data_IF_037987349349
#
_entry.id   IF_037987349349
#
_cell.length_a   1.000
_cell.length_b   1.000
_cell.length_c   1.000
_cell.angle_alpha   90.00
_cell.angle_beta   90.00
_cell.angle_gamma   90.00
#
_symmetry.space_group_name_H-M   'P 1'
#
loop_
_entity.id
_entity.type
_entity.pdbx_description
1 polymer ?
#
# COMPACT_ATOMS: atom_id res chain seq x y z
N UNK A 1 -166.16 -106.94 -139.49
CA UNK A 1 -166.74 -105.92 -138.51
C UNK A 1 -165.73 -106.18 -137.46
N UNK A 2 -164.54 -105.95 -136.87
CA UNK A 2 -163.73 -106.38 -135.51
C UNK A 2 -162.90 -105.09 -135.73
N UNK A 3 -162.52 -104.60 -136.67
CA UNK A 3 -161.40 -103.65 -136.79
C UNK A 3 -161.80 -102.17 -136.19
N UNK A 4 -163.16 -101.78 -136.19
CA UNK A 4 -163.75 -100.47 -135.65
C UNK A 4 -163.45 -99.98 -133.51
N UNK A 5 -163.13 -101.44 -132.99
CA UNK A 5 -162.81 -100.99 -131.64
C UNK A 5 -161.92 -101.01 -131.27
N UNK A 6 -160.22 -100.72 -132.37
CA UNK A 6 -159.05 -100.57 -131.72
C UNK A 6 -158.58 -99.14 -131.98
N UNK A 7 -159.28 -98.34 -132.50
CA UNK A 7 -158.74 -96.77 -132.86
C UNK A 7 -159.33 -95.91 -131.50
N UNK A 8 -160.42 -95.81 -130.79
CA UNK A 8 -161.24 -95.72 -129.48
C UNK A 8 -159.86 -95.70 -128.23
N UNK A 9 -159.44 -96.61 -128.26
CA UNK A 9 -158.75 -96.89 -126.56
C UNK A 9 -157.51 -96.14 -126.73
N UNK A 10 -156.96 -95.76 -127.95
CA UNK A 10 -155.39 -94.96 -128.23
C UNK A 10 -155.85 -93.53 -128.00
N UNK A 11 -156.77 -93.06 -128.11
CA UNK A 11 -156.91 -91.61 -128.17
C UNK A 11 -157.17 -90.87 -126.35
N UNK A 12 -157.69 -92.18 -125.68
CA UNK A 12 -157.75 -91.87 -124.38
C UNK A 12 -156.97 -91.74 -123.05
N UNK A 13 -155.92 -92.52 -124.07
CA UNK A 13 -154.45 -92.63 -122.75
C UNK A 13 -153.85 -91.25 -123.42
N UNK A 14 -154.00 -90.96 -124.48
CA UNK A 14 -152.75 -89.87 -124.57
C UNK A 14 -152.77 -88.24 -123.79
N UNK A 15 -154.14 -88.18 -123.25
CA UNK A 15 -155.47 -86.99 -122.73
C UNK A 15 -154.44 -87.16 -121.57
N UNK A 16 -154.92 -88.51 -120.82
CA UNK A 16 -153.95 -88.48 -119.16
C UNK A 16 -152.91 -88.47 -118.72
N UNK A 17 -152.04 -88.34 -120.05
CA UNK A 17 -150.16 -88.19 -119.86
C UNK A 17 -150.41 -86.23 -119.75
N UNK A 18 -150.87 -85.69 -120.40
CA UNK A 18 -150.92 -84.17 -120.33
C UNK A 18 -151.12 -83.35 -119.08
N UNK A 19 -152.33 -84.14 -118.59
CA UNK A 19 -152.70 -83.63 -117.32
C UNK A 19 -152.14 -83.66 -116.18
N UNK A 20 -151.29 -84.82 -116.02
CA UNK A 20 -150.12 -85.26 -115.12
C UNK A 20 -148.83 -84.68 -114.60
N UNK A 21 -148.43 -83.75 -116.30
CA UNK A 21 -147.49 -83.53 -116.87
C UNK A 21 -147.64 -81.50 -116.09
N UNK A 22 -148.90 -81.07 -116.18
CA UNK A 22 -149.23 -79.66 -116.19
C UNK A 22 -149.33 -79.74 -114.27
N UNK A 23 -149.65 -80.90 -113.78
CA UNK A 23 -149.61 -80.95 -112.22
C UNK A 23 -148.31 -80.46 -111.48
N UNK A 24 -147.75 -81.56 -112.05
CA UNK A 24 -146.03 -81.61 -111.90
C UNK A 24 -145.48 -80.44 -111.76
N UNK A 25 -145.57 -79.52 -112.77
CA UNK A 25 -144.79 -78.22 -113.09
C UNK A 25 -145.82 -77.05 -112.42
N UNK A 26 -146.51 -77.13 -112.01
CA UNK A 26 -147.48 -76.30 -111.08
C UNK A 26 -146.84 -76.34 -109.41
N UNK A 27 -146.62 -77.94 -109.56
CA UNK A 27 -146.38 -77.73 -107.95
C UNK A 27 -144.55 -77.61 -107.44
N UNK A 28 -143.56 -77.96 -108.48
CA UNK A 28 -142.25 -77.42 -108.41
C UNK A 28 -142.20 -75.64 -108.57
N UNK A 29 -143.38 -75.18 -109.33
CA UNK A 29 -143.07 -73.68 -109.21
C UNK A 29 -143.51 -73.15 -107.60
N UNK A 30 -144.60 -73.24 -107.18
CA UNK A 30 -144.82 -73.55 -105.70
C UNK A 30 -144.05 -73.62 -104.52
N UNK A 31 -142.99 -74.37 -104.61
CA UNK A 31 -142.25 -74.84 -103.77
C UNK A 31 -140.61 -73.98 -104.25
N UNK A 32 -140.49 -73.81 -105.47
CA UNK A 32 -139.55 -72.33 -105.80
C UNK A 32 -139.90 -71.52 -104.78
N UNK A 33 -141.10 -71.26 -105.18
CA UNK A 33 -141.83 -69.38 -104.47
C UNK A 33 -141.20 -69.75 -102.79
N UNK A 34 -142.13 -70.54 -101.93
CA UNK A 34 -141.91 -71.14 -100.53
C UNK A 34 -140.37 -70.91 -100.29
N UNK A 35 -139.50 -71.15 -100.68
CA UNK A 35 -138.00 -71.04 -100.28
C UNK A 35 -137.67 -69.93 -100.79
N UNK A 36 -138.12 -69.38 -101.91
CA UNK A 36 -137.08 -67.62 -101.94
C UNK A 36 -137.56 -66.75 -100.60
N UNK A 37 -139.49 -66.99 -100.61
CA UNK A 37 -139.54 -66.36 -99.34
C UNK A 37 -139.06 -66.61 -98.16
N UNK A 38 -138.55 -67.85 -97.43
CA UNK A 38 -138.20 -68.06 -96.43
C UNK A 38 -136.23 -67.79 -96.80
N UNK A 39 -135.39 -67.52 -97.88
CA UNK A 39 -134.33 -66.87 -97.56
C UNK A 39 -134.34 -65.17 -97.74
N UNK A 40 -135.35 -65.01 -98.08
CA UNK A 40 -135.46 -63.29 -97.94
C UNK A 40 -135.58 -63.32 -96.01
N UNK A 41 -136.73 -63.81 -95.51
CA UNK A 41 -136.78 -63.96 -94.39
C UNK A 41 -135.83 -63.81 -93.11
N UNK A 42 -134.64 -65.04 -93.67
CA UNK A 42 -133.35 -65.56 -93.03
C UNK A 42 -132.65 -64.35 -93.07
N UNK A 43 -132.38 -63.75 -94.16
CA UNK A 43 -131.62 -62.68 -94.47
C UNK A 43 -131.89 -61.74 -93.61
N UNK A 44 -133.16 -61.01 -93.94
CA UNK A 44 -133.48 -59.96 -93.04
C UNK A 44 -133.54 -60.16 -91.51
N UNK A 45 -133.66 -61.23 -90.60
CA UNK A 45 -133.09 -61.93 -89.66
C UNK A 45 -132.04 -61.69 -89.16
N UNK A 46 -130.87 -61.93 -90.22
CA UNK A 46 -129.81 -61.89 -89.77
C UNK A 46 -129.13 -60.38 -89.82
N UNK A 47 -129.57 -59.79 -90.85
CA UNK A 47 -129.44 -58.11 -91.13
C UNK A 47 -129.87 -56.97 -89.71
N UNK A 48 -130.92 -57.66 -89.28
CA UNK A 48 -131.23 -57.02 -87.69
C UNK A 48 -130.77 -57.44 -86.63
N UNK A 49 -130.31 -58.87 -86.46
CA UNK A 49 -129.01 -59.52 -85.54
C UNK A 49 -127.87 -58.65 -85.61
N UNK A 50 -127.51 -58.57 -86.88
CA UNK A 50 -126.19 -57.78 -87.07
C UNK A 50 -125.91 -56.05 -86.51
N UNK A 51 -127.23 -55.44 -86.54
CA UNK A 51 -127.04 -54.31 -86.36
C UNK A 51 -127.55 -54.49 -84.99
N UNK A 52 -128.29 -54.87 -83.90
CA UNK A 52 -128.32 -55.06 -82.87
C UNK A 52 -127.10 -55.28 -81.94
N UNK A 53 -126.18 -56.22 -82.54
CA UNK A 53 -124.95 -56.63 -81.90
C UNK A 53 -123.39 -55.35 -81.97
N UNK A 54 -123.91 -54.27 -83.41
CA UNK A 54 -122.86 -53.64 -83.49
C UNK A 54 -123.44 -52.75 -82.67
N UNK A 55 -124.88 -52.15 -82.16
CA UNK A 55 -125.34 -51.22 -80.95
C UNK A 55 -124.89 -51.34 -80.08
N UNK A 56 -125.45 -53.07 -79.45
CA UNK A 56 -124.48 -53.31 -77.95
C UNK A 56 -123.08 -53.35 -77.95
N UNK A 57 -122.80 -53.61 -78.80
CA UNK A 57 -120.56 -53.37 -78.68
C UNK A 57 -120.53 -51.50 -78.53
N UNK A 58 -121.29 -51.25 -78.98
CA UNK A 58 -120.53 -49.24 -79.24
C UNK A 58 -121.54 -48.80 -77.46
N UNK A 59 -122.71 -49.19 -76.94
CA UNK A 59 -122.94 -48.65 -75.46
C UNK A 59 -121.88 -49.72 -74.73
N UNK A 60 -121.43 -51.07 -75.22
CA UNK A 60 -120.62 -51.52 -74.26
C UNK A 60 -119.16 -51.04 -73.94
N UNK A 61 -118.69 -50.62 -75.76
CA UNK A 61 -117.17 -49.46 -75.41
C UNK A 61 -117.45 -48.23 -74.68
N UNK A 62 -118.56 -47.27 -74.68
CA UNK A 62 -118.70 -46.21 -74.36
C UNK A 62 -118.94 -46.47 -72.65
N UNK A 63 -119.48 -47.48 -72.32
CA UNK A 63 -119.89 -48.25 -70.90
C UNK A 63 -118.34 -48.14 -70.20
N UNK A 64 -117.47 -49.06 -70.93
CA UNK A 64 -116.33 -48.97 -70.40
C UNK A 64 -115.23 -47.87 -69.93
N UNK A 65 -115.38 -47.05 -70.95
CA UNK A 65 -114.45 -45.56 -71.14
C UNK A 65 -115.08 -44.51 -70.23
N UNK A 66 -116.34 -44.09 -70.10
CA UNK A 66 -116.86 -43.79 -68.89
C UNK A 66 -116.52 -44.70 -67.53
N UNK A 67 -116.34 -46.04 -67.19
CA UNK A 67 -115.81 -46.39 -66.12
C UNK A 67 -114.22 -46.30 -66.00
N UNK A 68 -113.42 -45.60 -66.91
CA UNK A 68 -112.08 -45.88 -66.91
C UNK A 68 -111.86 -44.02 -66.20
N UNK A 69 -112.59 -43.64 -66.95
CA UNK A 69 -112.62 -42.17 -66.91
C UNK A 69 -112.84 -41.15 -65.54
N UNK A 70 -113.77 -42.10 -64.60
CA UNK A 70 -114.40 -42.29 -63.18
C UNK A 70 -113.29 -42.89 -62.27
N UNK A 71 -112.87 -44.08 -63.18
CA UNK A 71 -111.55 -44.78 -61.96
C UNK A 71 -110.17 -43.63 -61.88
N UNK A 72 -110.14 -42.91 -63.05
CA UNK A 72 -108.50 -42.21 -62.83
C UNK A 72 -109.13 -41.12 -62.36
N UNK A 73 -110.46 -40.43 -62.19
CA UNK A 73 -110.32 -38.97 -61.50
C UNK A 73 -110.83 -39.52 -59.83
N UNK A 74 -111.10 -40.43 -59.85
CA UNK A 74 -110.65 -41.30 -58.15
C UNK A 74 -109.14 -41.29 -57.72
N UNK A 75 -108.75 -42.19 -58.53
CA UNK A 75 -106.94 -41.87 -58.33
C UNK A 75 -106.43 -40.45 -58.13
N UNK A 76 -107.19 -39.65 -58.83
CA UNK A 76 -106.49 -38.59 -59.33
C UNK A 76 -106.67 -37.57 -57.80
N UNK A 77 -107.77 -37.53 -57.41
CA UNK A 77 -108.48 -37.21 -56.28
C UNK A 77 -107.39 -37.95 -54.81
N UNK A 78 -107.60 -39.24 -55.45
CA UNK A 78 -106.57 -40.14 -53.82
C UNK A 78 -105.32 -39.38 -54.15
N UNK A 79 -104.70 -39.08 -55.38
CA UNK A 79 -103.12 -38.75 -54.87
C UNK A 79 -103.12 -37.06 -54.55
N UNK A 80 -103.83 -36.35 -54.97
CA UNK A 80 -104.02 -35.15 -54.45
C UNK A 80 -104.43 -35.05 -53.10
N UNK A 81 -105.33 -35.60 -52.71
CA UNK A 81 -105.74 -35.32 -50.90
C UNK A 81 -104.13 -36.46 -50.32
N UNK A 82 -103.50 -36.96 -50.71
CA UNK A 82 -102.77 -37.73 -50.24
C UNK A 82 -101.35 -36.70 -50.02
N UNK A 83 -101.32 -36.44 -51.20
CA UNK A 83 -100.15 -34.95 -51.79
C UNK A 83 -100.53 -33.87 -50.64
N UNK A 84 -101.70 -33.05 -50.51
CA UNK A 84 -102.25 -32.12 -49.35
C UNK A 84 -102.12 -32.40 -47.72
N UNK A 85 -102.17 -33.54 -47.60
CA UNK A 85 -102.36 -34.17 -46.16
C UNK A 85 -100.41 -34.70 -46.16
N UNK A 86 -99.89 -35.03 -46.99
CA UNK A 86 -98.21 -35.01 -46.78
C UNK A 86 -97.31 -33.34 -46.65
N UNK A 87 -98.04 -32.37 -47.12
CA UNK A 87 -98.20 -31.11 -46.83
C UNK A 87 -98.10 -30.50 -45.86
N UNK A 88 -99.27 -30.53 -45.11
CA UNK A 88 -99.88 -30.71 -43.89
C UNK A 88 -99.07 -31.09 -43.19
N UNK A 89 -98.70 -32.44 -42.97
CA UNK A 89 -97.31 -33.25 -41.90
C UNK A 89 -96.36 -32.60 -41.83
N UNK A 90 -95.89 -32.34 -43.33
CA UNK A 90 -94.39 -31.47 -43.13
C UNK A 90 -94.52 -29.98 -42.99
N UNK A 91 -95.37 -29.42 -42.88
CA UNK A 91 -95.36 -28.11 -42.48
C UNK A 91 -95.57 -28.12 -40.84
N UNK A 92 -95.99 -28.78 -39.92
CA UNK A 92 -96.74 -29.62 -38.92
C UNK A 92 -95.29 -30.02 -38.09
N UNK A 93 -94.24 -30.96 -39.00
CA UNK A 93 -93.04 -31.04 -38.76
C UNK A 93 -92.12 -29.78 -38.72
N UNK A 94 -92.00 -28.97 -39.41
CA UNK A 94 -91.35 -28.01 -39.54
C UNK A 94 -91.70 -26.74 -38.52
N UNK A 95 -92.95 -26.88 -38.00
CA UNK A 95 -93.36 -25.74 -37.21
C UNK A 95 -93.12 -25.94 -35.72
N UNK A 96 -93.07 -27.53 -35.46
CA UNK A 96 -92.82 -28.39 -34.05
C UNK A 96 -91.42 -27.95 -33.91
N UNK A 97 -90.60 -28.44 -35.13
CA UNK A 97 -88.78 -28.34 -35.03
C UNK A 97 -88.36 -26.79 -34.72
N UNK A 98 -89.16 -25.57 -35.38
CA UNK A 98 -88.85 -24.55 -35.30
C UNK A 98 -88.76 -24.61 -33.41
N UNK A 99 -90.04 -24.79 -33.07
CA UNK A 99 -90.70 -24.55 -31.39
C UNK A 99 -89.49 -25.08 -30.62
N UNK A 100 -89.09 -26.87 -31.22
CA UNK A 100 -88.06 -27.22 -30.44
C UNK A 100 -86.41 -26.15 -30.11
N UNK A 101 -86.31 -25.69 -31.37
CA UNK A 101 -85.11 -25.18 -31.91
C UNK A 101 -84.94 -23.71 -31.16
N UNK A 102 -86.15 -23.27 -30.77
CA UNK A 102 -86.18 -21.72 -29.90
C UNK A 102 -86.28 -22.13 -28.69
N UNK A 103 -87.09 -23.04 -27.96
CA UNK A 103 -86.62 -23.70 -26.71
C UNK A 103 -85.19 -24.15 -26.29
N UNK A 104 -84.88 -24.96 -27.08
CA UNK A 104 -83.44 -25.25 -26.43
C UNK A 104 -82.66 -23.80 -26.76
N UNK A 105 -82.70 -23.09 -27.81
CA UNK A 105 -81.90 -21.74 -27.79
C UNK A 105 -82.12 -20.64 -26.44
N UNK A 106 -83.01 -20.48 -25.85
CA UNK A 106 -83.68 -20.13 -24.69
C UNK A 106 -82.97 -20.62 -23.17
N UNK A 107 -83.26 -22.26 -23.71
CA UNK A 107 -82.71 -22.55 -22.01
C UNK A 107 -81.38 -22.60 -22.32
N UNK A 108 -79.99 -23.00 -23.65
CA UNK A 108 -79.28 -22.34 -23.55
C UNK A 108 -78.51 -21.04 -22.90
N UNK A 109 -78.87 -20.48 -23.70
CA UNK A 109 -78.67 -18.87 -22.72
C UNK A 109 -78.88 -18.79 -21.28
N UNK A 110 -79.91 -18.94 -21.15
CA UNK A 110 -80.30 -19.12 -19.97
C UNK A 110 -79.33 -20.26 -18.93
N UNK A 111 -78.84 -21.01 -19.62
CA UNK A 111 -77.62 -21.92 -19.16
C UNK A 111 -76.30 -20.96 -18.91
N UNK A 112 -75.87 -20.39 -19.80
CA UNK A 112 -74.72 -19.59 -20.25
C UNK A 112 -75.22 -18.54 -19.40
N UNK A 113 -76.12 -17.78 -19.34
CA UNK A 113 -76.40 -16.92 -18.00
C UNK A 113 -75.85 -17.19 -16.81
N UNK A 114 -76.68 -18.42 -16.19
CA UNK A 114 -76.63 -18.67 -15.07
C UNK A 114 -75.12 -19.27 -14.97
N UNK A 115 -74.45 -19.86 -15.74
CA UNK A 115 -72.85 -20.08 -15.66
C UNK A 115 -71.88 -18.93 -15.31
N UNK A 116 -72.01 -18.21 -16.60
CA UNK A 116 -71.40 -17.30 -16.50
C UNK A 116 -71.66 -16.30 -14.89
N UNK A 117 -73.09 -16.10 -14.32
CA UNK A 117 -72.51 -15.22 -12.98
C UNK A 117 -71.73 -16.58 -12.10
N UNK A 118 -72.56 -17.24 -12.14
CA UNK A 118 -71.76 -18.27 -10.79
C UNK A 118 -70.38 -18.44 -11.10
N UNK A 119 -69.45 -18.28 -12.03
CA UNK A 119 -68.32 -18.17 -12.50
C UNK A 119 -68.00 -16.82 -12.21
N UNK A 120 -68.68 -15.73 -12.60
CA UNK A 120 -68.27 -14.26 -11.87
C UNK A 120 -68.17 -14.61 -10.20
N UNK A 121 -69.40 -14.96 -9.38
CA UNK A 121 -69.22 -15.19 -7.97
C UNK A 121 -68.06 -15.46 -7.65
N UNK A 122 -67.77 -17.16 -8.04
CA UNK A 122 -67.06 -17.95 -7.52
C UNK A 122 -65.43 -17.21 -8.14
N UNK A 123 -65.46 -16.45 -9.23
CA UNK A 123 -64.16 -14.69 -9.46
C UNK A 123 -63.96 -14.05 -8.64
N UNK A 124 -65.09 -13.49 -7.92
CA UNK A 124 -64.87 -12.24 -6.57
C UNK A 124 -64.78 -12.77 -5.66
N UNK A 125 -65.38 -14.06 -5.37
CA UNK A 125 -64.72 -14.34 -3.87
C UNK A 125 -63.19 -15.21 -3.95
N UNK A 126 -62.74 -15.74 -4.83
CA UNK A 126 -61.39 -16.12 -5.05
C UNK A 126 -60.60 -14.87 -4.86
N UNK A 127 -60.80 -13.54 -5.69
CA UNK A 127 -60.36 -12.22 -6.02
C UNK A 127 -60.38 -11.72 -4.59
N UNK A 128 -61.23 -11.38 -3.60
CA UNK A 128 -61.18 -11.33 -2.27
C UNK A 128 -60.65 -11.89 -1.49
N UNK A 129 -60.60 -13.26 -1.51
CA UNK A 129 -59.82 -14.22 -0.56
C UNK A 129 -58.17 -13.77 -0.53
N UNK A 130 -57.67 -13.95 -2.22
CA UNK A 130 -56.48 -13.73 -2.16
C UNK A 130 -55.99 -12.15 -1.96
N UNK A 131 -57.01 -11.30 -1.67
CA UNK A 131 -56.66 -9.92 -1.28
C UNK A 131 -56.63 -9.75 0.21
N UNK A 132 -57.18 -10.67 0.92
CA UNK A 132 -57.20 -10.43 2.12
C UNK A 132 -55.67 -11.29 2.46
N UNK A 133 -55.45 -12.70 1.91
CA UNK A 133 -54.00 -13.32 2.07
C UNK A 133 -53.11 -12.40 2.07
N UNK A 134 -52.61 -11.55 0.72
CA UNK A 134 -52.02 -10.42 0.46
C UNK A 134 -51.70 -9.39 1.20
N UNK A 135 -52.96 -8.84 1.96
CA UNK A 135 -52.58 -7.83 3.06
C UNK A 135 -52.53 -8.51 4.02
N UNK A 136 -52.82 -9.58 4.56
CA UNK A 136 -52.12 -10.31 5.87
C UNK A 136 -50.77 -10.62 5.49
N UNK A 137 -50.34 -10.96 4.25
CA UNK A 137 -48.73 -11.38 4.49
C UNK A 137 -48.03 -9.86 4.29
N UNK A 138 -48.50 -8.52 3.85
CA UNK A 138 -47.58 -7.27 4.31
C UNK A 138 -48.10 -7.26 5.29
N UNK A 139 -49.00 -7.34 6.19
CA UNK A 139 -48.68 -7.05 7.53
C UNK A 139 -47.61 -7.94 8.21
N UNK A 140 -47.58 -8.97 8.13
CA UNK A 140 -46.04 -9.75 8.78
C UNK A 140 -45.36 -9.13 8.47
N UNK A 141 -45.11 -9.05 6.99
CA UNK A 141 -43.75 -8.68 6.19
C UNK A 141 -43.30 -7.12 6.97
N UNK A 142 -44.28 -5.98 7.42
CA UNK A 142 -44.11 -5.18 8.12
C UNK A 142 -43.62 -5.33 9.60
N UNK A 143 -44.06 -6.18 9.76
CA UNK A 143 -44.02 -6.41 11.69
C UNK A 143 -42.24 -7.34 11.76
N UNK A 144 -42.26 -8.24 10.88
CA UNK A 144 -40.62 -8.52 10.72
C UNK A 144 -39.94 -7.70 10.35
N UNK A 145 -39.84 -6.90 9.38
CA UNK A 145 -39.07 -5.80 9.02
C UNK A 145 -38.72 -4.52 10.05
N UNK A 146 -39.81 -4.21 10.85
CA UNK A 146 -39.58 -3.47 12.22
C UNK A 146 -39.12 -3.63 13.23
N UNK A 147 -39.37 -5.50 13.22
CA UNK A 147 -38.43 -6.23 14.36
C UNK A 147 -36.94 -6.48 13.65
N UNK A 148 -36.27 -6.69 12.73
CA UNK A 148 -35.40 -6.75 12.16
C UNK A 148 -33.99 -5.01 12.79
N UNK A 149 -35.52 -4.06 12.06
CA UNK A 149 -35.19 -2.63 12.37
C UNK A 149 -34.56 -2.60 13.76
N UNK A 150 -35.48 -2.84 14.91
CA UNK A 150 -35.15 -2.73 16.16
C UNK A 150 -34.04 -3.44 16.46
N UNK A 151 -34.02 -4.74 16.35
CA UNK A 151 -32.80 -5.71 16.42
C UNK A 151 -31.54 -5.16 15.81
N UNK A 152 -31.34 -4.46 14.49
CA UNK A 152 -30.10 -4.28 13.77
C UNK A 152 -29.79 -2.86 14.80
N UNK A 153 -30.75 -1.80 15.70
CA UNK A 153 -30.41 -0.85 15.92
C UNK A 153 -30.27 -1.24 17.84
N UNK A 154 -30.24 -2.05 18.28
CA UNK A 154 -30.30 -2.44 19.65
C UNK A 154 -28.44 -2.95 19.59
N UNK A 155 -28.47 -3.94 18.11
CA UNK A 155 -26.69 -4.36 17.98
C UNK A 155 -26.55 -3.21 17.85
N UNK A 156 -26.37 -2.28 16.99
CA UNK A 156 -25.44 -1.23 16.91
C UNK A 156 -25.26 -0.66 18.09
N UNK A 157 -26.10 -0.61 18.75
CA UNK A 157 -26.00 0.44 20.22
C UNK A 157 -25.39 -0.45 21.16
N UNK A 158 -25.41 -2.08 21.24
CA UNK A 158 -24.42 -2.85 21.92
C UNK A 158 -23.02 -2.57 21.54
N UNK A 159 -22.95 -2.67 20.06
CA UNK A 159 -21.52 -2.81 19.88
C UNK A 159 -20.67 -1.21 20.03
N UNK A 160 -21.56 0.11 19.74
CA UNK A 160 -21.17 0.78 20.37
C UNK A 160 -20.67 1.43 21.59
N UNK A 161 -21.52 0.79 22.64
CA UNK A 161 -21.27 0.62 24.31
C UNK A 161 -20.07 0.08 24.29
N UNK A 162 -19.70 -1.07 23.85
CA UNK A 162 -18.80 -2.29 23.98
C UNK A 162 -16.88 -1.53 23.35
N UNK A 163 -17.61 -0.56 22.03
CA UNK A 163 -16.57 -0.19 22.01
C UNK A 163 -15.78 1.19 22.90
N UNK A 164 -16.50 1.86 23.27
CA UNK A 164 -16.52 3.00 24.35
C UNK A 164 -16.18 2.12 25.43
N UNK A 165 -16.34 1.30 25.92
CA UNK A 165 -16.19 0.64 27.03
C UNK A 165 -14.40 0.17 26.56
N UNK A 166 -14.14 -0.27 25.49
CA UNK A 166 -13.13 -0.77 25.33
C UNK A 166 -11.82 0.45 25.13
N UNK A 167 -12.33 1.98 24.84
CA UNK A 167 -11.68 3.17 23.98
C UNK A 167 -11.16 3.39 25.92
N UNK A 168 -11.83 3.44 27.08
CA UNK A 168 -12.29 3.69 28.03
C UNK A 168 -11.28 3.06 28.90
N UNK A 169 -10.81 1.54 28.75
CA UNK A 169 -10.17 0.96 29.43
C UNK A 169 -8.87 0.78 29.01
N UNK A 170 -9.00 1.06 27.38
CA UNK A 170 -7.22 1.28 27.07
C UNK A 170 -6.70 2.81 27.52
N UNK A 171 -7.49 3.85 27.30
CA UNK A 171 -7.08 5.00 28.18
C UNK A 171 -6.79 4.92 29.67
N UNK A 172 -7.05 4.31 30.37
CA UNK A 172 -7.28 3.88 31.83
C UNK A 172 -5.71 3.06 31.96
N UNK A 173 -5.41 2.32 31.14
CA UNK A 173 -4.24 1.24 30.99
C UNK A 173 -3.21 2.58 30.86
N UNK A 174 -2.97 3.07 29.71
CA UNK A 174 -2.20 3.97 28.89
C UNK A 174 -1.80 5.06 30.20
N UNK A 175 -3.13 5.41 30.83
CA UNK A 175 -2.79 6.46 31.80
C UNK A 175 -2.22 6.03 33.03
N UNK A 176 -2.23 4.47 33.51
CA UNK A 176 -1.29 4.03 34.33
C UNK A 176 -0.04 3.59 33.94
N UNK A 177 0.34 3.25 32.51
CA UNK A 177 1.53 3.32 31.87
C UNK A 177 2.59 4.53 31.85
N UNK A 178 2.09 5.43 31.33
CA UNK A 178 2.31 6.79 31.82
C UNK A 178 2.74 7.41 32.95
N UNK A 179 2.05 7.10 33.86
CA UNK A 179 2.50 7.13 35.33
C UNK A 179 3.52 6.60 35.70
N UNK A 180 3.21 5.46 35.32
CA UNK A 180 4.80 4.15 36.08
C UNK A 180 6.10 4.65 34.87
N UNK A 181 5.99 5.03 33.89
CA UNK A 181 7.00 5.81 32.98
C UNK A 181 7.27 7.09 33.66
N UNK A 182 6.79 7.98 34.53
CA UNK A 182 6.98 9.52 34.74
C UNK A 182 7.40 8.90 36.01
N UNK A 183 7.25 8.49 37.21
CA UNK A 183 8.00 7.77 38.20
C UNK A 183 9.30 6.92 38.00
N UNK A 184 9.33 6.19 36.89
CA UNK A 184 10.80 5.37 36.21
C UNK A 184 11.55 6.91 35.78
N UNK A 185 10.87 7.34 35.17
CA UNK A 185 11.90 9.01 35.02
C UNK A 185 12.42 10.39 35.87
N UNK A 186 11.63 10.25 36.75
CA UNK A 186 12.05 10.82 37.65
C UNK A 186 12.71 10.18 39.23
N UNK A 187 12.70 9.06 39.23
CA UNK A 187 13.64 8.24 40.03
C UNK A 187 15.35 7.99 39.11
N UNK A 188 15.07 8.13 37.72
CA UNK A 188 16.09 8.11 36.99
C UNK A 188 17.47 9.71 37.22
N UNK A 189 16.13 10.72 37.12
CA UNK A 189 16.57 12.21 37.19
C UNK A 189 17.25 11.89 38.66
N UNK A 190 16.39 11.73 39.70
CA UNK A 190 17.28 11.89 40.88
C UNK A 190 18.42 11.06 41.25
N UNK A 191 18.31 9.73 40.42
CA UNK A 191 20.33 9.21 40.68
C UNK A 191 20.95 9.89 39.82
N UNK A 192 21.10 10.38 38.90
CA UNK A 192 21.69 10.80 38.05
C UNK A 192 22.35 12.23 39.02
N UNK A 193 20.94 12.91 39.14
CA UNK A 193 21.67 14.20 40.40
C UNK A 193 22.25 13.99 41.25
N UNK A 194 22.13 12.74 41.87
CA UNK A 194 22.84 12.23 43.28
C UNK A 194 24.14 11.50 42.41
N UNK A 195 24.44 10.85 41.85
CA UNK A 195 25.58 10.69 41.14
C UNK A 195 26.43 12.08 40.62
N UNK A 196 25.94 13.02 39.94
CA UNK A 196 26.43 14.13 39.55
C UNK A 196 26.93 14.83 40.89
N UNK A 197 26.39 15.09 41.99
CA UNK A 197 26.90 15.55 43.10
C UNK A 197 28.02 14.47 43.92
N UNK A 198 27.91 13.85 43.54
CA UNK A 198 29.13 12.55 44.36
C UNK A 198 30.05 12.94 43.40
N UNK A 199 30.06 12.82 42.42
CA UNK A 199 31.13 13.53 41.56
C UNK A 199 32.08 14.76 41.62
N UNK A 200 31.33 15.66 41.81
CA UNK A 200 31.64 17.10 42.57
C UNK A 200 32.33 17.20 43.55
N UNK A 201 31.64 16.25 45.12
CA UNK A 201 32.42 15.93 45.55
C UNK A 201 33.32 14.86 46.02
N UNK A 202 33.76 14.61 44.95
CA UNK A 202 35.25 13.41 44.41
C UNK A 202 36.02 14.37 43.91
N UNK A 203 35.98 15.63 43.15
CA UNK A 203 36.42 16.60 42.22
C UNK A 203 37.23 17.52 43.25
N UNK A 204 36.14 17.92 44.63
CA UNK A 204 36.61 18.97 45.53
C UNK A 204 37.59 18.29 45.74
N UNK A 205 37.35 17.28 46.68
CA UNK A 205 38.19 16.47 47.48
C UNK A 205 39.56 16.14 46.71
N UNK A 206 39.85 15.69 45.37
CA UNK A 206 41.00 15.60 44.17
C UNK A 206 41.39 17.07 44.50
N UNK A 207 40.78 18.17 44.14
CA UNK A 207 41.55 19.45 44.01
C UNK A 207 42.35 19.79 45.35
N UNK A 208 41.67 19.94 46.70
CA UNK A 208 41.88 20.10 47.56
C UNK A 208 43.33 19.15 47.96
N UNK A 209 43.11 18.05 47.52
CA UNK A 209 44.83 17.20 47.88
C UNK A 209 45.86 17.51 46.62
N UNK A 210 45.65 17.80 45.39
CA UNK A 210 46.13 18.25 44.04
C UNK A 210 46.84 19.95 44.86
N UNK A 211 45.85 20.70 45.54
CA UNK A 211 46.43 21.98 46.19
C UNK A 211 47.22 21.90 47.19
N UNK A 212 46.99 21.09 48.00
CA UNK A 212 47.82 20.41 49.31
C UNK A 212 49.14 20.28 48.72
N UNK A 213 49.53 19.42 47.86
CA UNK A 213 50.95 18.77 47.53
C UNK A 213 51.30 19.49 47.08
N UNK A 214 51.12 20.81 45.91
CA UNK A 214 51.40 21.93 45.28
C UNK A 214 51.97 22.87 46.08
N UNK A 215 51.22 22.71 47.26
CA UNK A 215 51.54 23.67 48.21
C UNK A 215 53.14 23.60 48.84
N UNK A 216 52.67 21.97 49.45
CA UNK A 216 54.20 21.48 49.95
C UNK A 216 54.79 21.32 49.31
N UNK A 217 54.97 21.10 47.69
CA UNK A 217 55.97 20.87 46.71
C UNK A 217 56.58 22.27 46.80
N UNK A 218 56.08 23.64 46.22
CA UNK A 218 56.01 25.10 46.63
C UNK A 218 56.74 25.74 47.81
N UNK A 219 56.85 25.38 48.55
CA UNK A 219 57.18 25.30 49.93
C UNK A 219 58.39 24.95 50.03
N UNK A 220 58.51 23.52 49.44
CA UNK A 220 59.83 22.82 49.92
C UNK A 220 60.97 23.41 48.76
N UNK A 221 60.62 24.18 47.60
CA UNK A 221 61.18 24.79 46.72
C UNK A 221 61.92 25.99 47.40
N UNK A 222 61.06 26.86 47.84
CA UNK A 222 61.64 28.27 48.49
C UNK A 222 62.10 28.06 49.44
N UNK A 223 61.94 26.81 50.49
CA UNK A 223 63.14 26.27 51.64
C UNK A 223 64.57 26.07 50.98
N UNK A 224 64.39 25.13 49.61
CA UNK A 224 65.73 24.71 49.17
C UNK A 224 66.16 26.27 48.33
N UNK A 225 65.64 27.34 47.52
CA UNK A 225 66.34 28.52 47.21
C UNK A 225 66.83 29.49 48.92
N UNK A 226 65.89 29.10 49.74
CA UNK A 226 66.66 30.30 50.88
C UNK A 226 67.47 29.14 51.39
N UNK A 227 67.37 28.23 51.77
CA UNK A 227 69.01 27.36 51.88
C UNK A 227 70.28 27.73 51.08
N UNK A 228 70.06 27.65 49.66
CA UNK A 228 70.92 27.99 48.37
C UNK A 228 71.47 29.57 48.95
N UNK A 229 70.64 30.77 48.75
CA UNK A 229 70.42 31.80 49.71
C UNK A 229 71.89 31.97 50.64
N UNK A 230 71.43 31.80 51.85
CA UNK A 230 71.45 31.64 52.86
C UNK A 230 73.28 30.94 52.88
N UNK A 231 73.30 29.80 52.14
CA UNK A 231 74.64 29.64 52.05
C UNK A 231 75.83 29.99 51.33
N UNK A 232 75.47 30.79 50.11
CA UNK A 232 75.65 31.55 49.21
C UNK A 232 76.17 33.02 49.80
N UNK A 233 75.67 33.12 51.03
CA UNK A 233 75.81 34.61 51.62
C UNK A 233 76.85 34.18 52.83
N UNK A 234 76.73 33.03 53.47
CA UNK A 234 77.98 32.93 54.88
C UNK A 234 79.13 32.47 53.89
N UNK A 235 79.21 31.67 52.52
CA UNK A 235 80.29 31.92 51.77
C UNK A 235 80.89 32.96 51.44
N UNK A 236 80.35 33.93 50.75
CA UNK A 236 80.38 35.34 50.73
C UNK A 236 80.90 36.01 51.81
N UNK A 237 80.05 36.16 53.22
CA UNK A 237 80.51 36.59 54.44
C UNK A 237 82.37 35.67 55.08
N UNK A 238 82.46 34.87 54.60
CA UNK A 238 83.49 33.79 55.35
C UNK A 238 85.06 34.14 54.31
N UNK A 239 84.44 34.02 52.59
CA UNK A 239 85.67 35.04 52.19
C UNK A 239 85.82 36.51 52.48
N UNK A 240 85.26 36.89 52.45
CA UNK A 240 85.54 38.59 52.62
C UNK A 240 85.75 38.50 54.33
N UNK A 241 85.81 37.74 55.32
CA UNK A 241 86.42 37.71 56.30
C UNK A 241 87.85 37.07 56.16
N UNK A 242 87.91 35.67 55.61
CA UNK A 242 89.59 35.56 55.09
C UNK A 242 90.66 36.60 54.05
N UNK A 243 89.47 37.29 53.38
CA UNK A 243 90.85 38.31 52.64
C UNK A 243 90.80 39.32 53.62
N UNK A 244 89.91 40.01 54.63
CA UNK A 244 90.55 40.82 55.18
C UNK A 244 91.47 40.50 56.20
N UNK A 245 91.30 39.32 56.87
CA UNK A 245 92.41 39.06 58.04
C UNK A 245 93.72 38.50 56.91
N UNK A 246 93.77 37.92 55.71
CA UNK A 246 95.01 37.99 55.16
C UNK A 246 95.82 39.51 54.50
N UNK A 247 94.50 40.81 54.50
CA UNK A 247 95.40 42.34 54.89
C UNK A 247 95.64 42.30 55.90
N UNK A 248 94.99 42.50 56.95
CA UNK A 248 95.83 42.71 58.47
C UNK A 248 96.67 42.21 58.64
N UNK A 249 97.12 40.59 58.30
CA UNK A 249 98.13 40.03 58.70
C UNK A 249 99.48 40.35 57.91
N UNK A 250 99.26 41.23 56.84
CA UNK A 250 100.54 42.11 55.61
C UNK A 250 100.63 43.20 56.53
N UNK A 251 99.90 44.03 57.47
CA UNK A 251 100.58 45.11 57.60
C UNK A 251 101.05 45.44 58.98
N UNK A 252 101.58 43.92 59.50
CA UNK A 252 102.65 44.15 61.11
C UNK A 252 103.76 43.79 60.25
N UNK A 253 103.71 43.37 59.34
CA UNK A 253 105.27 43.08 58.96
C UNK A 253 106.54 44.32 58.36
N UNK A 254 107.52 44.30 59.16
CA UNK A 254 108.13 45.31 59.11
C UNK A 254 109.17 45.58 57.86
N UNK A 255 109.14 44.48 57.36
CA UNK A 255 110.33 44.42 55.89
C UNK A 255 109.29 45.11 54.64
N UNK A 256 107.64 45.55 55.10
CA UNK A 256 107.09 46.11 53.95
C UNK A 256 107.31 48.00 54.10
N UNK A 257 108.28 48.34 55.01
CA UNK A 257 107.86 49.75 55.71
C UNK A 257 109.72 50.49 54.85
N UNK A 258 110.54 49.94 54.07
CA UNK A 258 111.79 50.84 54.05
C UNK A 258 110.99 51.24 52.65
N UNK A 259 111.44 52.78 52.61
CA UNK A 259 110.76 54.38 52.09
C UNK A 259 111.86 54.74 51.34
N UNK A 260 113.64 54.67 51.78
CA UNK A 260 114.36 55.13 50.77
C UNK A 260 115.90 54.12 50.55
N UNK A 261 116.28 54.63 50.03
CA UNK A 261 117.97 54.05 50.30
C UNK A 261 119.13 55.57 51.18
N UNK A 262 119.54 54.69 51.75
CA UNK A 262 120.56 55.50 52.17
C UNK A 262 122.12 54.98 51.99
N UNK A 263 122.57 55.02 51.05
CA UNK A 263 124.31 54.64 50.99
C UNK A 263 125.09 55.69 51.41
N UNK A 264 126.12 55.11 52.03
CA UNK A 264 127.27 55.66 52.83
C UNK A 264 128.27 55.87 51.82
N UNK A 265 129.12 56.59 51.73
CA UNK A 265 130.36 57.09 50.82
C UNK A 265 131.57 57.29 50.93
N UNK A 266 132.40 56.31 51.06
CA UNK A 266 133.96 56.77 51.76
C UNK A 266 134.83 56.94 50.41
N UNK A 267 135.41 57.82 50.06
CA UNK A 267 136.78 58.23 49.25
C UNK A 267 137.80 57.90 49.63
N UNK A 268 138.49 57.00 49.26
CA UNK A 268 139.73 56.26 49.37
C UNK A 268 140.76 57.08 48.11
N UNK A 269 142.31 56.87 48.42
CA UNK A 269 142.89 57.43 47.39
C UNK A 269 143.16 56.68 46.17
N UNK A 270 142.98 55.48 45.94
CA UNK A 270 142.66 55.35 45.13
C UNK A 270 141.42 54.40 44.17
N UNK A 271 140.18 54.59 44.93
CA UNK A 271 138.76 54.34 44.85
C UNK A 271 137.84 55.18 45.81
N UNK A 272 136.70 54.51 45.24
CA UNK A 272 135.72 55.05 45.88
C UNK A 272 135.32 53.47 46.78
N UNK A 273 134.73 53.63 48.02
CA UNK A 273 133.46 52.79 48.75
C UNK A 273 132.40 52.86 48.78
N UNK A 274 130.91 52.10 48.67
CA UNK A 274 130.11 52.51 48.99
C UNK A 274 129.53 51.42 49.49
N UNK A 275 128.62 52.11 50.94
CA UNK A 275 128.04 50.75 51.92
C UNK A 275 126.57 51.09 51.32
N UNK A 276 125.93 49.98 51.58
CA UNK A 276 124.21 49.83 51.78
C UNK A 276 123.90 48.50 52.94
N UNK A 277 123.01 48.82 53.63
CA UNK A 277 123.01 47.79 54.20
C UNK A 277 121.55 46.85 53.47
N UNK A 278 121.69 46.00 53.23
CA UNK A 278 120.77 44.79 52.52
C UNK A 278 120.63 44.12 53.22
N UNK A 279 119.72 42.78 53.17
CA UNK A 279 119.40 41.67 53.74
C UNK A 279 120.14 40.64 52.50
N UNK A 280 119.91 39.52 53.12
CA UNK A 280 120.84 38.47 52.36
C UNK A 280 119.93 37.96 50.87
N UNK A 281 118.81 37.99 50.98
CA UNK A 281 118.73 37.70 49.80
C UNK A 281 118.09 38.81 48.28
N UNK A 282 118.39 40.03 49.13
CA UNK A 282 118.28 41.05 47.92
C UNK A 282 119.74 41.21 47.60
N UNK A 283 120.67 40.82 48.08
CA UNK A 283 121.90 41.29 47.63
C UNK A 283 122.26 41.29 45.97
N UNK A 284 121.64 40.43 45.35
CA UNK A 284 121.89 40.73 44.00
C UNK A 284 121.43 41.45 42.88
N UNK A 285 119.69 41.85 43.41
CA UNK A 285 118.66 42.58 43.15
C UNK A 285 119.56 44.73 43.12
N UNK A 286 120.58 44.36 43.66
CA UNK A 286 121.20 46.01 43.93
C UNK A 286 122.21 45.78 43.30
N UNK A 287 121.95 47.11 41.87
CA UNK A 287 123.31 47.14 41.13
C UNK A 287 124.24 48.74 41.44
N UNK A 288 125.13 48.73 41.50
CA UNK A 288 125.78 49.85 40.89
C UNK A 288 126.80 49.89 39.77
N UNK A 289 126.23 50.97 39.35
CA UNK A 289 126.51 51.48 37.63
C UNK A 289 127.43 52.59 37.48
N UNK A 290 128.68 53.21 37.14
CA UNK A 290 128.90 54.23 37.44
C UNK A 290 129.20 54.86 35.52
N UNK A 291 128.70 55.98 35.83
CA UNK A 291 129.08 56.65 34.32
C UNK A 291 129.76 58.27 34.45
N UNK A 292 130.63 58.17 33.89
CA UNK A 292 131.85 59.22 34.36
C UNK A 292 132.06 59.70 36.03
N UNK A 293 131.05 60.98 36.32
CA UNK A 293 131.59 61.36 37.28
C UNK A 293 129.99 61.14 38.29
N UNK A 294 129.12 60.59 37.98
CA UNK A 294 127.85 59.74 38.13
C UNK A 294 127.81 58.20 38.66
N UNK A 295 127.40 57.78 40.13
CA UNK A 295 126.98 56.68 40.72
C UNK A 295 125.82 56.19 41.13
N UNK A 296 125.55 55.03 40.21
CA UNK A 296 123.86 55.40 40.06
C UNK A 296 123.56 53.89 40.99
N UNK A 297 122.84 53.70 42.02
CA UNK A 297 122.65 52.65 42.84
C UNK A 297 121.17 52.58 42.62
N UNK A 298 121.23 51.25 41.92
CA UNK A 298 119.55 50.85 41.92
C UNK A 298 119.03 49.35 42.59
N UNK A 299 118.59 49.79 43.65
CA UNK A 299 117.14 48.23 44.16
C UNK A 299 116.25 47.99 42.73
N UNK A 300 116.49 46.64 42.77
CA UNK A 300 115.09 45.98 42.11
C UNK A 300 114.02 45.50 42.82
N UNK A 301 113.26 45.89 43.77
CA UNK A 301 112.30 44.71 44.36
C UNK A 301 111.47 44.13 43.83
N UNK A 302 111.11 42.91 43.58
CA UNK A 302 110.15 41.99 42.90
C UNK A 302 108.83 41.58 44.05
N UNK A 303 107.77 42.05 43.79
CA UNK A 303 106.53 41.63 45.00
C UNK A 303 105.93 40.50 44.07
N UNK A 304 105.60 39.41 44.25
CA UNK A 304 104.79 38.63 43.64
C UNK A 304 104.14 37.80 44.18
N UNK A 305 103.09 37.83 44.23
CA UNK A 305 101.71 37.70 45.16
C UNK A 305 100.98 36.62 44.16
N UNK A 306 100.13 35.45 44.60
CA UNK A 306 99.36 34.41 44.23
C UNK A 306 98.63 34.12 45.09
N UNK A 307 97.41 34.64 45.04
CA UNK A 307 96.07 34.15 45.54
C UNK A 307 95.17 33.12 44.45
N UNK A 308 95.42 31.84 45.09
CA UNK A 308 94.56 30.67 44.17
C UNK A 308 93.03 31.32 44.84
N UNK A 309 92.44 31.25 44.21
CA UNK A 309 91.14 30.96 44.36
C UNK A 309 90.04 29.47 44.25
N UNK A 310 88.79 29.45 44.88
CA UNK A 310 87.98 28.38 45.32
C UNK A 310 87.72 27.27 44.18
N UNK A 311 87.57 28.20 42.88
CA UNK A 311 87.40 27.74 41.56
C UNK A 311 88.66 27.25 40.58
N UNK A 312 89.73 26.92 41.25
CA UNK A 312 91.10 26.84 41.01
C UNK A 312 91.63 27.70 40.05
N UNK A 313 91.46 28.71 39.83
CA UNK A 313 92.06 29.80 39.47
C UNK A 313 92.76 30.62 39.89
N UNK A 314 93.98 30.41 39.67
CA UNK A 314 95.42 31.29 40.17
C UNK A 314 95.07 33.14 39.80
N UNK A 315 94.99 34.01 40.77
CA UNK A 315 95.24 35.66 40.57
C UNK A 315 96.66 35.69 40.66
N UNK A 316 97.87 35.96 39.72
CA UNK A 316 99.08 36.75 40.14
C UNK A 316 99.26 37.98 40.29
N UNK A 317 99.46 38.92 41.37
CA UNK A 317 99.81 40.12 41.16
C UNK A 317 100.82 39.77 41.18
N UNK A 318 102.08 40.71 40.20
CA UNK A 318 103.12 40.95 40.18
C UNK A 318 103.58 42.42 40.27
N UNK A 319 103.86 43.21 41.37
CA UNK A 319 104.41 44.77 41.52
C UNK A 319 106.44 44.47 41.53
N UNK A 320 106.91 45.06 40.74
CA UNK A 320 108.52 45.75 40.83
C UNK A 320 108.32 47.40 41.34
N UNK A 321 109.00 47.72 42.43
CA UNK A 321 109.59 48.60 43.02
C UNK A 321 110.94 48.77 42.56
N UNK A 322 111.42 49.99 42.15
CA UNK A 322 112.72 50.35 41.29
C UNK A 322 112.97 51.59 42.62
N UNK A 323 114.47 51.42 43.31
CA UNK A 323 114.81 52.52 43.89
C UNK A 323 116.00 53.23 43.24
N UNK A 324 116.08 54.01 42.94
CA UNK A 324 117.36 54.72 42.42
C UNK A 324 117.80 55.69 43.08
N UNK A 325 118.67 55.63 43.63
CA UNK A 325 119.44 56.71 43.92
C UNK A 325 120.63 57.26 43.07
N UNK A 326 121.03 58.40 42.61
CA UNK A 326 122.06 58.79 41.98
C UNK A 326 123.16 59.81 43.15
N UNK A 327 124.31 59.39 42.71
CA UNK A 327 125.10 60.15 43.66
C UNK A 327 126.42 60.71 42.45
N UNK A 328 127.07 61.42 43.16
CA UNK A 328 127.83 62.50 41.93
C UNK A 328 128.76 62.80 43.13
N UNK A 329 130.26 62.25 42.09
CA UNK A 329 131.68 62.57 42.26
C UNK A 329 132.42 63.20 41.65
N UNK A 330 133.81 63.42 42.22
CA UNK A 330 134.19 64.42 42.11
C UNK A 330 135.49 63.82 40.73
N UNK A 331 136.28 62.66 40.92
CA UNK A 331 136.96 61.88 40.04
C UNK A 331 135.89 61.12 39.02
N UNK A 332 136.73 60.89 37.93
CA UNK A 332 136.09 60.07 36.59
C UNK A 332 136.33 58.55 36.77
N UNK A 333 135.17 57.77 37.25
CA UNK A 333 135.12 56.39 37.95
C UNK A 333 135.43 55.38 36.62
N UNK A 334 136.26 54.13 37.42
CA UNK A 334 136.43 53.11 35.76
C UNK A 334 135.20 51.74 35.91
N UNK A 335 133.83 52.70 35.42
CA UNK A 335 133.13 51.34 35.41
C UNK A 335 132.93 50.00 35.30
N UNK A 336 134.55 49.38 34.49
CA UNK A 336 134.56 48.06 34.31
C UNK A 336 135.36 47.50 35.55
N UNK A 337 135.80 48.08 36.79
CA UNK A 337 136.39 47.60 37.91
C UNK A 337 135.44 48.27 39.20
N UNK A 338 134.08 47.75 39.05
CA UNK A 338 133.41 47.77 40.07
C UNK A 338 133.20 46.13 41.05
N UNK A 339 133.93 46.06 41.96
CA UNK A 339 134.03 44.92 42.90
C UNK A 339 133.03 45.23 43.96
N UNK A 340 131.89 43.97 44.18
CA UNK A 340 131.20 44.10 45.37
C UNK A 340 131.12 43.04 46.25
N UNK A 341 131.26 43.15 47.61
CA UNK A 341 131.09 42.02 48.72
C UNK A 341 129.99 42.66 49.54
N UNK A 342 129.75 41.20 50.08
CA UNK A 342 128.85 41.28 50.91
C UNK A 342 129.14 40.67 52.57
N UNK A 343 129.36 41.04 53.69
CA UNK A 343 129.01 40.66 54.57
C UNK A 343 128.25 41.17 56.27
N UNK A 344 128.14 40.37 56.53
CA UNK A 344 127.05 40.95 57.99
C UNK A 344 125.78 42.01 57.56
N UNK A 345 124.99 41.88 56.71
CA UNK A 345 123.82 42.67 55.89
C UNK A 345 124.40 43.69 55.44
N UNK A 346 125.44 43.90 54.61
CA UNK A 346 125.61 45.44 54.36
C UNK A 346 126.86 44.32 53.12
N UNK A 347 126.23 45.68 51.96
CA UNK A 347 126.66 45.21 50.48
C UNK A 347 127.40 46.10 50.46
N UNK A 348 128.96 46.02 50.20
CA UNK A 348 129.70 46.97 49.68
C UNK A 348 130.61 47.19 48.54
N UNK A 349 130.25 48.37 48.05
CA UNK A 349 130.84 48.46 46.37
C UNK A 349 132.40 49.10 46.70
N UNK A 350 133.17 48.65 45.88
CA UNK A 350 134.58 49.66 45.78
C UNK A 350 134.69 49.46 43.86
N UNK A 351 134.95 51.04 43.69
CA UNK A 351 135.16 51.37 42.33
C UNK A 351 136.81 51.93 42.25
N UNK A 352 137.02 51.64 41.48
CA UNK A 352 138.68 52.60 41.37
C UNK A 352 138.45 53.38 40.02
N UNK A 353 139.25 54.73 40.59
CA UNK A 353 139.14 56.03 40.03
C UNK A 353 140.16 56.06 39.14
N UNK A 354 139.94 56.40 37.72
CA UNK A 354 140.22 56.74 36.79
C UNK A 354 141.87 56.82 36.69
#
# INVERSE_FOLDING_TARGET
MYELRKEDERYNGEVEILDIRDRNQNEIAEQLNLKEERLNNIKTSFDTSKKKLDLEREILANSHQEKIEDLNAVYDNKYKTSFENANQVAEEIDDQTHDIIRRMEDETTERIAQSTFENKIRADEKSLENTRKLANQERVHKTQQRAAVKNYDRRSAELVMEHENQLMNQNYQQLSQRKELENIHNKEIEFKSEQHKNILLQEDKSFRQKYEAITKEHQSVLDRIKQKFSNQINSIVNSQMRSKTSVENRGDDDFYKITSLEPEITSLEKSYQISLKVPEHEKENVRLTAQGRDLTLSLTRKFSDTVESEDGSSNQSSRSEVFTKKLSTTDLMNSREITQNYKEGVLTFNIAKL
#
